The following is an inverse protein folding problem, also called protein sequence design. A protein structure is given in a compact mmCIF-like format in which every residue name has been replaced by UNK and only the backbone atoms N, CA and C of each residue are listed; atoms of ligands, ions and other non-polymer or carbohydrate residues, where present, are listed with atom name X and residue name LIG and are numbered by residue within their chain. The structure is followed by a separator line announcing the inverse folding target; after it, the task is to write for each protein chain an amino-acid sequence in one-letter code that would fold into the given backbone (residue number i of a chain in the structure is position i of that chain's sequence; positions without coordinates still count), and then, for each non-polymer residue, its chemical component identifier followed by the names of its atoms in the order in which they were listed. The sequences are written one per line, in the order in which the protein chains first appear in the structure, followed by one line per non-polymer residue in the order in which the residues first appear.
data_IF_462035787898
#
_entry.id   IF_462035787898
#
_cell.length_a   1.000
_cell.length_b   1.000
_cell.length_c   1.000
_cell.angle_alpha   90.00
_cell.angle_beta   90.00
_cell.angle_gamma   90.00
#
_symmetry.space_group_name_H-M   'P 1'
#
loop_
_entity.id
_entity.type
_entity.pdbx_description
1 polymer ?
#
# COMPACT_ATOMS: atom_id res chain seq x y z
N UNK A 1 62.60 43.03 98.76
CA UNK A 1 60.85 43.99 97.91
C UNK A 1 61.24 43.34 96.26
N UNK A 2 61.02 42.85 96.54
CA UNK A 2 60.16 43.04 94.53
C UNK A 2 59.48 41.90 94.21
N UNK A 3 58.32 41.67 94.70
CA UNK A 3 57.03 40.69 93.90
C UNK A 3 56.48 41.26 93.20
N UNK A 4 56.44 41.34 91.96
CA UNK A 4 55.29 41.39 90.77
C UNK A 4 55.70 41.51 89.44
N UNK A 5 56.86 40.47 88.92
CA UNK A 5 56.92 40.09 87.51
C UNK A 5 56.42 38.66 86.95
N UNK A 6 55.94 37.90 87.70
CA UNK A 6 55.63 36.38 87.37
C UNK A 6 54.05 36.16 86.50
N UNK A 7 53.19 37.23 86.66
CA UNK A 7 51.63 36.61 86.98
C UNK A 7 51.60 37.53 85.59
N UNK A 8 52.07 38.15 84.47
CA UNK A 8 51.89 38.52 82.90
C UNK A 8 51.61 37.86 81.70
N UNK A 9 52.69 36.35 82.36
CA UNK A 9 52.78 35.71 80.99
C UNK A 9 52.14 34.58 81.10
N UNK A 10 51.48 34.26 81.65
CA UNK A 10 50.25 32.65 82.05
C UNK A 10 48.86 32.92 81.27
N UNK A 11 48.44 34.34 80.95
CA UNK A 11 47.23 34.59 80.36
C UNK A 11 47.56 34.52 78.71
N UNK A 12 48.31 35.31 78.79
CA UNK A 12 48.92 35.36 76.80
C UNK A 12 48.69 34.03 76.34
N UNK A 13 49.36 33.17 77.00
CA UNK A 13 49.90 31.96 76.30
C UNK A 13 48.28 30.77 75.67
N UNK A 14 47.63 30.97 76.99
CA UNK A 14 46.16 30.45 77.37
C UNK A 14 45.25 31.24 76.26
N UNK A 15 44.99 32.06 75.88
CA UNK A 15 44.20 32.87 74.67
C UNK A 15 44.70 32.43 73.52
N UNK A 16 45.77 32.86 73.55
CA UNK A 16 46.65 32.72 71.68
C UNK A 16 46.32 30.76 71.70
N UNK A 17 45.75 29.52 72.56
CA UNK A 17 45.67 28.73 72.26
C UNK A 17 44.50 28.31 71.59
N UNK A 18 44.09 28.90 72.82
CA UNK A 18 42.35 28.99 72.70
C UNK A 18 41.92 29.47 71.35
N UNK A 19 42.23 30.71 71.33
CA UNK A 19 41.71 31.24 69.28
C UNK A 19 42.63 30.34 68.60
N UNK A 20 43.45 29.97 68.37
CA UNK A 20 44.65 28.83 67.37
C UNK A 20 43.15 27.45 67.51
N UNK A 21 43.14 26.76 68.22
CA UNK A 21 42.21 26.09 68.64
C UNK A 21 40.61 26.03 67.70
N UNK A 22 40.03 27.17 67.99
CA UNK A 22 38.35 27.58 67.56
C UNK A 22 38.99 27.98 66.09
N UNK A 23 40.10 28.69 65.49
CA UNK A 23 40.56 28.94 63.97
C UNK A 23 40.10 27.73 63.62
N UNK A 24 41.15 26.45 63.78
CA UNK A 24 40.69 25.54 63.14
C UNK A 24 39.58 24.49 62.90
N UNK A 25 38.76 24.65 64.40
CA UNK A 25 37.61 23.75 64.25
C UNK A 25 36.79 24.52 63.32
N UNK A 26 36.53 25.96 63.20
CA UNK A 26 35.49 26.56 62.01
C UNK A 26 36.36 26.33 60.66
N UNK A 27 37.64 26.01 60.41
CA UNK A 27 38.15 25.72 58.90
C UNK A 27 37.87 24.49 58.66
N UNK A 28 37.56 23.46 59.41
CA UNK A 28 37.31 22.64 59.28
C UNK A 28 35.43 22.00 58.95
N UNK A 29 35.01 22.75 59.68
CA UNK A 29 33.53 22.92 59.55
C UNK A 29 33.07 23.12 57.88
N UNK A 30 33.89 24.26 57.82
CA UNK A 30 33.49 24.87 56.39
C UNK A 30 33.68 24.59 55.09
N UNK A 31 34.66 23.42 55.43
CA UNK A 31 35.09 22.31 54.50
C UNK A 31 34.05 21.13 54.66
N UNK A 32 33.32 20.68 55.18
CA UNK A 32 32.70 19.94 54.97
C UNK A 32 31.15 20.27 54.37
N UNK A 33 30.69 21.19 55.34
CA UNK A 33 29.73 21.72 54.38
C UNK A 33 29.66 22.05 52.57
N UNK A 34 30.81 22.49 52.44
CA UNK A 34 30.99 23.00 51.12
C UNK A 34 30.76 21.62 50.37
N UNK A 35 31.47 20.42 50.85
CA UNK A 35 31.71 19.25 50.01
C UNK A 35 29.84 18.45 49.60
N UNK A 36 29.59 18.36 51.04
CA UNK A 36 28.32 17.67 51.07
C UNK A 36 26.81 18.52 50.28
N UNK A 37 27.00 19.60 50.20
CA UNK A 37 26.17 20.87 49.23
C UNK A 37 25.85 20.56 47.52
N UNK A 38 27.63 20.32 47.73
CA UNK A 38 28.23 20.04 46.27
C UNK A 38 27.86 18.41 45.20
N UNK A 39 28.19 17.84 46.25
CA UNK A 39 27.67 16.64 46.06
C UNK A 39 26.72 16.30 45.97
N UNK A 40 25.18 17.16 46.95
CA UNK A 40 23.64 16.78 47.15
C UNK A 40 22.77 17.80 46.09
N UNK A 41 23.76 18.77 45.35
CA UNK A 41 23.54 19.42 43.90
C UNK A 41 23.54 19.09 43.18
N UNK A 42 25.13 18.17 43.11
CA UNK A 42 25.22 17.24 41.73
C UNK A 42 24.20 15.87 41.67
N UNK A 43 23.37 15.76 42.68
CA UNK A 43 22.61 14.70 42.71
C UNK A 43 21.28 15.55 42.75
N UNK A 44 21.01 16.60 42.57
CA UNK A 44 19.91 16.84 42.82
C UNK A 44 19.59 17.50 41.28
N UNK A 45 20.04 17.77 40.12
CA UNK A 45 19.61 17.58 39.07
C UNK A 45 19.54 16.58 37.98
N UNK A 46 18.78 15.24 38.28
CA UNK A 46 18.10 14.92 37.03
C UNK A 46 16.51 14.73 37.39
N UNK A 47 16.05 15.66 36.74
CA UNK A 47 15.01 15.97 36.22
C UNK A 47 13.90 14.57 35.72
N UNK A 48 12.92 14.05 36.18
CA UNK A 48 12.14 12.72 35.48
C UNK A 48 12.00 12.93 34.23
N UNK A 49 12.74 13.97 33.62
CA UNK A 49 12.75 14.09 32.00
C UNK A 49 14.06 14.91 31.49
N UNK A 50 14.75 14.85 30.86
CA UNK A 50 15.89 16.13 29.82
C UNK A 50 15.68 15.97 28.58
N UNK A 51 15.95 17.10 27.93
CA UNK A 51 16.21 17.16 26.56
C UNK A 51 17.87 17.69 26.61
N UNK A 52 18.36 16.95 25.81
CA UNK A 52 20.05 17.27 24.63
C UNK A 52 19.80 17.31 23.39
N UNK A 53 20.75 17.73 22.68
CA UNK A 53 20.76 18.06 21.43
C UNK A 53 22.59 17.21 21.58
N UNK A 54 22.59 16.20 20.93
CA UNK A 54 23.72 15.26 20.55
C UNK A 54 24.13 14.93 18.81
N UNK A 55 25.16 15.57 18.49
CA UNK A 55 25.23 15.66 17.08
C UNK A 55 24.36 16.14 15.91
N UNK A 56 23.48 16.90 16.21
CA UNK A 56 22.54 17.66 15.93
C UNK A 56 21.26 16.83 16.02
N UNK A 57 20.77 16.11 16.61
CA UNK A 57 19.64 15.02 17.34
C UNK A 57 19.09 15.39 18.38
N UNK A 58 17.67 15.90 18.43
CA UNK A 58 17.13 15.99 20.14
C UNK A 58 17.62 14.16 20.36
N UNK A 59 18.16 14.26 21.95
CA UNK A 59 18.09 13.21 22.51
C UNK A 59 16.98 13.44 23.69
N UNK A 60 16.30 12.70 24.16
CA UNK A 60 15.48 12.76 25.07
C UNK A 60 15.63 11.46 26.38
N UNK A 61 16.16 12.22 27.48
CA UNK A 61 16.15 10.76 28.38
C UNK A 61 15.23 10.80 29.41
N UNK A 62 14.98 9.72 29.52
CA UNK A 62 13.18 9.05 30.84
C UNK A 62 13.93 8.08 31.44
N UNK A 63 13.57 8.40 33.12
CA UNK A 63 13.69 7.35 33.63
C UNK A 63 12.45 6.80 33.85
N UNK A 64 12.35 5.56 34.61
CA UNK A 64 11.47 4.08 34.00
C UNK A 64 10.49 4.49 34.42
N UNK A 65 10.08 5.24 35.71
CA UNK A 65 9.00 5.48 36.14
C UNK A 65 8.33 6.07 34.96
N UNK A 66 8.92 7.27 34.40
CA UNK A 66 8.44 8.23 33.47
C UNK A 66 7.94 7.55 32.39
N UNK A 67 8.59 6.52 31.89
CA UNK A 67 8.70 5.63 30.57
C UNK A 67 7.09 4.81 30.55
N UNK A 68 6.81 4.52 32.28
CA UNK A 68 5.58 3.85 32.58
C UNK A 68 4.37 4.52 32.32
N UNK A 69 4.80 6.26 32.94
CA UNK A 69 3.80 7.39 33.50
C UNK A 69 3.27 7.48 32.05
N UNK A 70 3.84 7.40 30.78
CA UNK A 70 3.76 7.66 29.29
C UNK A 70 2.83 6.19 28.99
N UNK A 71 3.73 4.82 29.19
CA UNK A 71 3.25 3.97 28.76
C UNK A 71 3.66 3.53 27.27
N UNK A 72 5.08 3.67 27.41
CA UNK A 72 6.10 3.55 26.45
C UNK A 72 6.19 1.98 26.10
N UNK A 73 6.20 1.66 25.10
CA UNK A 73 6.33 0.56 24.53
C UNK A 73 7.09 0.49 22.96
N UNK A 74 7.87 -0.45 22.69
CA UNK A 74 8.96 -0.38 21.39
C UNK A 74 8.90 -1.64 21.00
N UNK A 75 9.57 -1.66 19.82
CA UNK A 75 9.06 -2.89 18.84
C UNK A 75 10.61 -2.93 18.07
N UNK A 76 11.06 -4.03 17.88
CA UNK A 76 12.28 -4.06 16.95
C UNK A 76 12.03 -4.13 15.64
N UNK A 77 12.51 -3.86 14.74
CA UNK A 77 12.62 -3.14 13.48
C UNK A 77 13.43 -4.09 12.71
N UNK A 78 12.86 -5.12 12.19
CA UNK A 78 13.34 -6.59 11.27
C UNK A 78 13.87 -6.20 9.72
N UNK A 79 14.41 -6.03 9.05
CA UNK A 79 14.65 -6.54 7.75
C UNK A 79 13.87 -7.06 7.11
N UNK A 80 13.36 -6.54 5.99
CA UNK A 80 12.18 -6.97 4.76
C UNK A 80 13.11 -6.18 3.75
N UNK A 81 12.28 -7.09 2.58
CA UNK A 81 12.61 -7.32 1.32
C UNK A 81 11.30 -7.02 0.81
N UNK A 82 10.81 -5.46 0.27
CA UNK A 82 9.95 -5.50 -0.21
C UNK A 82 9.45 -4.79 -1.57
N UNK A 83 8.99 -4.55 -2.61
CA UNK A 83 8.64 -3.87 -3.80
C UNK A 83 7.72 -2.47 -3.63
N UNK A 84 8.42 -1.52 -4.23
CA UNK A 84 7.25 0.16 -4.67
C UNK A 84 6.37 -0.82 -4.48
N UNK A 85 5.08 0.38 -3.98
CA UNK A 85 3.72 -0.09 -4.34
C UNK A 85 3.28 1.48 -5.05
N UNK A 86 2.63 1.26 -5.88
CA UNK A 86 1.93 2.04 -6.75
C UNK A 86 0.77 1.84 -6.81
N UNK A 87 -0.63 2.60 -5.94
CA UNK A 87 -1.91 2.40 -6.10
C UNK A 87 -2.49 3.70 -7.43
N UNK A 88 -3.25 2.60 -7.90
CA UNK A 88 -3.81 3.19 -9.12
C UNK A 88 -5.37 3.22 -9.13
N UNK A 89 -6.45 4.32 -9.95
CA UNK A 89 -7.38 4.16 -9.90
C UNK A 89 -8.19 2.77 -10.43
N UNK A 90 -8.55 1.97 -10.26
CA UNK A 90 -9.65 0.47 -10.89
C UNK A 90 -11.40 0.83 -10.58
N UNK A 91 -11.74 0.07 -11.86
CA UNK A 91 -13.21 0.05 -11.79
C UNK A 91 -13.45 -0.99 -12.34
N UNK A 92 -14.92 -1.70 -11.76
CA UNK A 92 -15.62 -2.55 -11.72
C UNK A 92 -16.65 -2.57 -13.12
N UNK A 93 -16.32 -3.56 -13.91
CA UNK A 93 -17.23 -3.31 -15.29
C UNK A 93 -18.09 -4.34 -15.29
N UNK A 94 -19.45 -3.33 -15.91
CA UNK A 94 -20.84 -4.08 -16.39
C UNK A 94 -20.48 -5.09 -17.61
N UNK A 95 -20.85 -6.57 -17.53
CA UNK A 95 -20.75 -7.49 -18.57
C UNK A 95 -21.96 -7.50 -19.25
N UNK A 96 -22.97 -6.60 -18.94
CA UNK A 96 -24.14 -6.84 -19.76
C UNK A 96 -24.15 -7.03 -21.29
N UNK A 97 -23.00 -6.00 -21.88
CA UNK A 97 -23.08 -5.66 -23.47
C UNK A 97 -22.54 -7.37 -23.58
N UNK A 98 -21.86 -8.03 -22.73
CA UNK A 98 -20.81 -9.42 -23.45
C UNK A 98 -21.83 -10.38 -23.50
N UNK A 99 -22.81 -10.48 -22.24
CA UNK A 99 -24.33 -11.14 -21.92
C UNK A 99 -25.28 -11.06 -23.47
N UNK A 100 -25.39 -9.85 -23.73
CA UNK A 100 -26.36 -9.86 -25.01
C UNK A 100 -25.42 -9.89 -26.05
N UNK A 101 -24.19 -9.66 -26.47
CA UNK A 101 -23.21 -10.19 -27.74
C UNK A 101 -23.68 -11.79 -27.13
N UNK A 102 -23.06 -12.51 -26.46
CA UNK A 102 -23.18 -14.03 -26.58
C UNK A 102 -24.36 -14.50 -26.62
N UNK A 103 -25.77 -13.78 -26.34
CA UNK A 103 -27.17 -14.48 -26.63
C UNK A 103 -27.38 -14.64 -28.07
N UNK A 104 -26.78 -12.78 -28.84
CA UNK A 104 -27.23 -12.69 -30.21
C UNK A 104 -26.23 -13.78 -30.89
N UNK A 105 -25.42 -14.04 -30.44
CA UNK A 105 -24.05 -15.41 -31.10
C UNK A 105 -24.66 -16.42 -30.98
N UNK A 106 -25.25 -16.95 -29.73
CA UNK A 106 -25.87 -18.26 -29.89
C UNK A 106 -26.88 -18.38 -30.84
N UNK A 107 -27.93 -17.36 -31.07
CA UNK A 107 -28.53 -17.21 -32.19
C UNK A 107 -28.43 -17.64 -32.88
N UNK A 108 -27.38 -16.84 -33.76
CA UNK A 108 -27.03 -16.55 -34.96
C UNK A 108 -26.86 -17.70 -35.31
N UNK A 109 -25.35 -18.64 -34.33
CA UNK A 109 -25.15 -19.81 -34.71
C UNK A 109 -26.12 -20.97 -34.75
N UNK A 110 -27.11 -21.09 -33.88
CA UNK A 110 -28.20 -21.70 -34.51
C UNK A 110 -28.63 -21.72 -35.93
N UNK A 111 -28.82 -20.34 -36.08
CA UNK A 111 -29.83 -20.17 -37.61
C UNK A 111 -28.55 -20.59 -38.81
N UNK A 112 -27.55 -20.14 -38.23
CA UNK A 112 -26.49 -20.92 -39.05
C UNK A 112 -26.09 -22.66 -39.85
N UNK A 113 -26.76 -23.21 -37.91
CA UNK A 113 -26.66 -24.77 -38.59
C UNK A 113 -27.88 -24.93 -38.91
N UNK A 114 -28.97 -24.59 -38.79
CA UNK A 114 -30.52 -24.42 -40.03
C UNK A 114 -29.93 -24.28 -41.38
N UNK A 115 -29.22 -23.34 -42.00
CA UNK A 115 -29.07 -22.65 -42.81
C UNK A 115 -28.14 -24.09 -43.96
N UNK A 116 -27.23 -23.75 -43.06
CA UNK A 116 -26.07 -25.58 -43.32
C UNK A 116 -26.99 -27.01 -43.50
N UNK A 117 -28.04 -27.20 -42.74
CA UNK A 117 -28.83 -28.77 -43.29
C UNK A 117 -29.91 -28.07 -43.96
N UNK A 118 -30.40 -26.78 -44.62
CA UNK A 118 -31.39 -26.63 -45.63
C UNK A 118 -30.56 -26.51 -47.02
N UNK A 119 -29.51 -25.98 -46.94
CA UNK A 119 -28.75 -26.24 -48.25
C UNK A 119 -28.16 -27.40 -48.43
N UNK A 120 -28.20 -28.76 -47.51
CA UNK A 120 -27.54 -29.54 -47.62
C UNK A 120 -28.87 -30.64 -48.31
N UNK A 121 -29.83 -30.35 -48.17
CA UNK A 121 -30.73 -31.05 -48.31
C UNK A 121 -31.04 -31.03 -49.74
N UNK A 122 -31.08 -29.27 -50.32
CA UNK A 122 -31.49 -28.80 -51.55
C UNK A 122 -29.79 -29.20 -52.38
N UNK A 123 -29.11 -28.94 -51.88
CA UNK A 123 -27.52 -29.72 -52.77
C UNK A 123 -28.14 -31.39 -53.29
N UNK A 124 -28.09 -32.32 -51.89
CA UNK A 124 -28.79 -33.54 -52.21
C UNK A 124 -29.98 -33.53 -53.62
N UNK A 125 -30.91 -32.53 -53.80
CA UNK A 125 -31.52 -32.21 -54.72
C UNK A 125 -31.60 -32.20 -55.92
N UNK A 126 -31.00 -30.70 -56.04
CA UNK A 126 -29.93 -30.90 -57.30
C UNK A 126 -29.77 -31.85 -57.23
N UNK A 127 -28.41 -32.22 -56.54
CA UNK A 127 -27.51 -33.09 -57.20
C UNK A 127 -27.74 -34.50 -58.27
N UNK A 128 -29.49 -34.91 -57.04
CA UNK A 128 -30.19 -36.08 -57.83
C UNK A 128 -30.75 -35.19 -59.04
N UNK A 129 -31.80 -34.79 -59.20
CA UNK A 129 -31.77 -33.94 -60.32
C UNK A 129 -31.01 -33.71 -61.58
N UNK A 130 -29.79 -33.53 -61.50
CA UNK A 130 -28.54 -33.55 -62.36
C UNK A 130 -28.32 -34.28 -63.12
N UNK A 131 -28.21 -35.15 -62.05
CA UNK A 131 -27.35 -37.09 -62.19
C UNK A 131 -28.99 -37.35 -63.66
N UNK A 132 -30.29 -37.40 -62.96
CA UNK A 132 -31.39 -37.59 -63.89
C UNK A 132 -31.85 -37.03 -65.10
N UNK A 133 -30.86 -36.07 -65.64
CA UNK A 133 -31.17 -35.01 -66.47
C UNK A 133 -29.83 -35.40 -67.27
N UNK A 134 -28.62 -35.79 -66.90
CA UNK A 134 -27.49 -36.51 -67.82
C UNK A 134 -27.90 -37.77 -68.36
N UNK A 135 -28.80 -38.37 -67.69
CA UNK A 135 -29.23 -39.60 -68.09
C UNK A 135 -30.58 -39.74 -69.19
N UNK A 136 -30.70 -38.54 -68.97
CA UNK A 136 -32.06 -38.09 -70.24
C UNK A 136 -33.47 -39.04 -69.59
N UNK A 137 -33.56 -38.99 -68.38
CA UNK A 137 -34.68 -39.39 -67.58
C UNK A 137 -36.10 -38.33 -67.29
N UNK A 138 -36.25 -38.25 -68.33
CA UNK A 138 -37.67 -36.99 -68.25
C UNK A 138 -37.49 -36.17 -67.16
N UNK A 139 -36.66 -35.32 -67.05
CA UNK A 139 -36.80 -34.39 -66.16
C UNK A 139 -36.17 -33.00 -66.83
N UNK A 140 -37.42 -31.78 -66.39
CA UNK A 140 -37.38 -30.54 -67.27
C UNK A 140 -36.30 -29.96 -67.41
N UNK A 141 -35.70 -29.28 -68.11
CA UNK A 141 -34.44 -27.98 -67.58
C UNK A 141 -35.05 -26.83 -66.54
N UNK A 142 -36.45 -26.60 -66.92
CA UNK A 142 -36.44 -25.70 -65.91
C UNK A 142 -36.73 -26.18 -64.69
N UNK A 143 -36.83 -27.63 -64.18
CA UNK A 143 -36.95 -28.45 -62.59
C UNK A 143 -34.97 -28.09 -62.48
N UNK A 144 -34.51 -28.49 -63.21
CA UNK A 144 -33.15 -28.34 -62.72
C UNK A 144 -32.53 -26.93 -62.15
N UNK A 145 -33.38 -26.13 -63.31
CA UNK A 145 -32.84 -24.78 -62.85
C UNK A 145 -33.64 -24.56 -61.80
N UNK A 146 -34.37 -24.59 -61.48
CA UNK A 146 -35.24 -24.31 -59.96
C UNK A 146 -34.65 -24.81 -58.65
N UNK A 147 -34.22 -25.86 -58.94
CA UNK A 147 -33.73 -26.61 -57.86
C UNK A 147 -32.04 -26.40 -57.41
N UNK A 148 -31.65 -25.70 -58.82
CA UNK A 148 -30.05 -24.93 -58.86
C UNK A 148 -30.26 -23.36 -58.04
N UNK A 149 -31.18 -22.74 -58.54
CA UNK A 149 -31.45 -21.28 -57.69
C UNK A 149 -32.11 -21.33 -56.48
N UNK A 150 -32.67 -22.56 -55.80
CA UNK A 150 -32.67 -22.91 -54.29
C UNK A 150 -31.64 -23.03 -53.75
N UNK A 151 -30.76 -24.11 -54.41
CA UNK A 151 -29.53 -24.38 -53.87
C UNK A 151 -29.03 -23.05 -53.59
N UNK A 152 -28.44 -22.41 -54.73
CA UNK A 152 -27.59 -20.94 -54.59
C UNK A 152 -28.69 -19.76 -53.61
N UNK A 153 -29.94 -20.28 -53.28
CA UNK A 153 -30.59 -19.11 -52.26
C UNK A 153 -29.86 -19.48 -50.79
N UNK A 154 -30.33 -20.79 -50.38
CA UNK A 154 -29.90 -21.91 -49.39
C UNK A 154 -28.29 -21.57 -49.15
N UNK A 155 -26.84 -21.55 -49.85
CA UNK A 155 -25.49 -21.11 -49.82
C UNK A 155 -25.70 -19.90 -49.43
N UNK A 156 -26.46 -18.60 -49.88
CA UNK A 156 -26.00 -17.17 -49.62
C UNK A 156 -26.68 -17.04 -48.23
N UNK A 157 -27.62 -17.92 -47.74
CA UNK A 157 -28.02 -17.80 -46.28
C UNK A 157 -27.17 -18.17 -45.50
N UNK A 158 -26.32 -19.85 -45.80
CA UNK A 158 -25.30 -20.01 -45.23
C UNK A 158 -24.07 -18.93 -44.61
N UNK A 159 -23.98 -18.34 -46.36
CA UNK A 159 -22.93 -17.12 -46.25
C UNK A 159 -23.00 -16.02 -45.06
N UNK A 160 -24.57 -15.34 -45.39
CA UNK A 160 -24.96 -14.77 -44.85
C UNK A 160 -24.59 -14.58 -42.65
N UNK A 161 -25.41 -15.87 -42.55
CA UNK A 161 -24.95 -16.36 -41.45
C UNK A 161 -23.75 -16.53 -40.77
N UNK A 162 -22.63 -16.97 -41.92
CA UNK A 162 -21.06 -16.84 -41.28
C UNK A 162 -20.74 -15.76 -41.25
N UNK A 163 -21.35 -14.93 -41.68
CA UNK A 163 -20.28 -13.47 -42.53
C UNK A 163 -21.64 -12.19 -40.72
N UNK A 164 -22.38 -12.74 -40.43
CA UNK A 164 -22.84 -12.06 -39.05
C UNK A 164 -22.02 -12.56 -37.84
N UNK A 165 -21.95 -13.46 -37.68
CA UNK A 165 -20.72 -14.56 -36.89
C UNK A 165 -19.18 -13.93 -36.73
N UNK A 166 -19.15 -13.70 -37.77
CA UNK A 166 -17.79 -13.02 -38.05
C UNK A 166 -17.62 -11.33 -37.45
N UNK A 167 -18.40 -11.02 -37.56
CA UNK A 167 -19.04 -9.21 -37.85
C UNK A 167 -19.16 -9.29 -36.12
N UNK A 168 -20.30 -10.03 -35.61
CA UNK A 168 -20.16 -10.07 -34.12
C UNK A 168 -18.59 -10.43 -33.36
N UNK A 169 -17.98 -11.19 -33.61
CA UNK A 169 -17.27 -11.72 -33.06
C UNK A 169 -16.13 -10.94 -33.29
N UNK A 170 -15.90 -9.78 -34.34
CA UNK A 170 -14.91 -8.85 -34.93
C UNK A 170 -15.18 -7.73 -33.82
N UNK A 171 -16.33 -7.08 -33.35
CA UNK A 171 -17.15 -6.36 -32.78
C UNK A 171 -16.66 -6.16 -31.03
N UNK A 172 -16.86 -7.74 -30.69
CA UNK A 172 -16.98 -8.06 -29.36
C UNK A 172 -15.21 -7.93 -29.03
N UNK A 173 -14.55 -8.23 -30.19
CA UNK A 173 -12.52 -8.10 -30.09
C UNK A 173 -12.44 -7.15 -29.67
N UNK A 174 -13.19 -6.03 -30.60
CA UNK A 174 -13.06 -4.83 -30.83
C UNK A 174 -13.16 -4.14 -29.28
N UNK A 175 -13.98 -4.12 -28.46
CA UNK A 175 -14.66 -3.73 -27.61
C UNK A 175 -14.00 -3.98 -26.33
N UNK A 176 -13.82 -5.76 -26.27
CA UNK A 176 -13.49 -5.99 -24.92
C UNK A 176 -11.86 -6.80 -25.01
N UNK A 177 -11.57 -6.84 -26.09
CA UNK A 177 -10.36 -7.88 -26.29
C UNK A 177 -10.27 -8.96 -26.87
N UNK A 178 -9.61 -9.93 -27.31
CA UNK A 178 -9.66 -10.98 -28.16
C UNK A 178 -9.56 -12.35 -26.96
N UNK A 179 -9.06 -12.23 -25.55
CA UNK A 179 -9.50 -13.05 -24.63
C UNK A 179 -11.25 -13.36 -24.19
N UNK A 180 -11.62 -11.69 -23.42
CA UNK A 180 -12.84 -11.68 -23.44
C UNK A 180 -13.78 -12.46 -24.33
N UNK A 181 -13.10 -11.88 -25.96
CA UNK A 181 -13.98 -12.31 -27.17
C UNK A 181 -13.90 -14.15 -27.29
N UNK A 182 -12.80 -14.68 -26.94
CA UNK A 182 -13.09 -15.75 -26.80
C UNK A 182 -13.25 -16.57 -26.31
N UNK A 183 -13.74 -16.06 -24.92
CA UNK A 183 -14.74 -16.95 -23.40
C UNK A 183 -16.25 -16.39 -24.08
N UNK A 184 -16.54 -15.65 -24.52
CA UNK A 184 -17.98 -15.56 -24.76
C UNK A 184 -18.19 -16.31 -26.08
N UNK A 185 -17.55 -16.68 -26.79
CA UNK A 185 -17.52 -17.59 -28.26
C UNK A 185 -17.11 -18.71 -27.77
N UNK A 186 -16.74 -19.34 -27.10
CA UNK A 186 -16.31 -20.90 -26.59
C UNK A 186 -16.96 -21.09 -24.97
N UNK A 187 -17.80 -20.10 -24.33
CA UNK A 187 -18.52 -20.22 -23.42
C UNK A 187 -17.54 -21.02 -22.10
N UNK A 188 -16.67 -19.90 -21.85
CA UNK A 188 -15.53 -20.43 -21.26
C UNK A 188 -16.14 -20.71 -19.51
N UNK A 189 -15.54 -21.05 -18.86
CA UNK A 189 -15.89 -21.53 -17.41
C UNK A 189 -15.87 -20.33 -16.87
N UNK A 190 -14.54 -19.40 -17.24
CA UNK A 190 -14.33 -18.08 -16.75
C UNK A 190 -15.12 -16.94 -17.03
N UNK A 191 -15.54 -16.80 -17.91
CA UNK A 191 -16.84 -15.85 -18.12
C UNK A 191 -18.51 -16.10 -17.22
N UNK A 192 -18.31 -17.92 -17.34
CA UNK A 192 -19.54 -18.57 -16.72
C UNK A 192 -19.28 -17.95 -15.29
N UNK A 193 -18.45 -18.19 -14.42
CA UNK A 193 -17.88 -17.42 -13.07
C UNK A 193 -18.72 -15.82 -13.39
N UNK A 194 -18.07 -15.00 -13.94
CA UNK A 194 -18.58 -13.56 -14.06
C UNK A 194 -19.68 -13.22 -14.18
N UNK A 195 -20.81 -14.54 -14.74
CA UNK A 195 -21.92 -14.64 -15.12
C UNK A 195 -22.73 -14.77 -14.20
N UNK A 196 -22.45 -15.96 -13.12
CA UNK A 196 -22.86 -16.21 -11.90
C UNK A 196 -22.42 -15.60 -10.94
N UNK A 197 -22.11 -13.74 -11.32
CA UNK A 197 -21.99 -13.13 -9.98
C UNK A 197 -20.29 -13.71 -8.62
N UNK A 198 -20.04 -15.01 -9.37
CA UNK A 198 -18.82 -15.32 -8.47
C UNK A 198 -17.31 -14.49 -8.49
N UNK A 199 -16.91 -13.76 -9.90
CA UNK A 199 -16.36 -13.02 -10.11
C UNK A 199 -16.67 -11.85 -11.05
N UNK A 200 -15.93 -11.03 -10.94
CA UNK A 200 -16.08 -9.03 -11.30
C UNK A 200 -14.66 -9.31 -12.36
N UNK A 201 -15.23 -8.46 -13.24
CA UNK A 201 -13.96 -7.96 -14.04
C UNK A 201 -13.47 -6.44 -13.71
N UNK A 202 -12.41 -6.21 -13.78
CA UNK A 202 -11.84 -4.88 -12.90
C UNK A 202 -10.68 -3.88 -14.06
N UNK A 203 -11.65 -3.01 -14.72
CA UNK A 203 -10.50 -2.30 -15.29
C UNK A 203 -9.39 -1.39 -14.82
N UNK A 204 -8.00 -1.68 -14.74
CA UNK A 204 -7.15 -0.58 -14.39
C UNK A 204 -6.38 0.14 -15.23
N UNK A 205 -6.38 1.29 -15.34
CA UNK A 205 -5.66 2.41 -15.65
C UNK A 205 -3.87 2.72 -15.43
N UNK A 206 -2.98 2.14 -16.65
CA UNK A 206 -1.97 2.69 -16.52
C UNK A 206 -1.58 3.55 -16.96
N UNK A 207 -1.19 4.92 -16.08
CA UNK A 207 -0.76 6.39 -16.86
C UNK A 207 0.48 6.36 -17.73
N UNK A 208 0.09 6.66 -18.84
CA UNK A 208 1.62 6.93 -20.00
C UNK A 208 2.44 7.32 -19.58
N UNK A 209 3.49 6.85 -19.48
CA UNK A 209 5.21 6.59 -18.71
C UNK A 209 5.60 6.27 -17.58
N UNK A 210 4.25 4.95 -17.56
CA UNK A 210 4.84 4.39 -16.39
C UNK A 210 5.89 3.40 -17.00
N UNK A 211 6.58 2.83 -15.60
CA UNK A 211 8.09 2.41 -16.24
C UNK A 211 7.62 0.81 -15.84
N UNK A 212 6.86 0.49 -15.71
CA UNK A 212 6.57 -0.92 -15.13
C UNK A 212 5.53 -1.23 -15.82
N UNK A 213 5.53 -2.59 -16.69
CA UNK A 213 4.46 -3.69 -16.94
C UNK A 213 3.57 -3.71 -15.93
N UNK A 214 2.44 -4.06 -16.26
CA UNK A 214 1.15 -4.86 -15.87
C UNK A 214 1.66 -5.81 -14.83
N UNK A 215 1.31 -5.92 -13.81
CA UNK A 215 1.71 -7.38 -13.08
C UNK A 215 0.76 -8.31 -13.18
N UNK A 216 0.98 -9.98 -13.16
CA UNK A 216 -0.31 -10.62 -13.04
C UNK A 216 -0.61 -10.60 -12.16
N UNK A 217 -0.59 -10.04 -10.82
CA UNK A 217 -1.51 -10.15 -9.90
C UNK A 217 -1.03 -8.61 -9.23
N UNK A 218 -2.46 -7.96 -8.83
CA UNK A 218 -2.90 -6.84 -8.10
C UNK A 218 -3.39 -7.28 -6.80
N UNK A 219 -3.32 -6.32 -5.63
CA UNK A 219 -4.05 -6.05 -4.18
C UNK A 219 -5.46 -4.94 -4.72
N UNK A 220 -6.61 -5.30 -4.76
CA UNK A 220 -7.60 -4.73 -5.10
C UNK A 220 -8.29 -4.19 -3.70
N UNK A 221 -8.52 -2.84 -2.77
CA UNK A 221 -9.16 -2.23 -1.95
C UNK A 221 -10.40 -2.04 -2.50
N UNK A 222 -11.22 -2.57 -1.88
CA UNK A 222 -12.61 -2.40 -1.72
C UNK A 222 -12.89 -1.60 -1.01
N UNK A 223 -14.10 -0.68 -1.32
CA UNK A 223 -15.50 0.25 -0.24
C UNK A 223 -15.36 -0.38 0.98
N UNK A 224 -14.31 0.15 2.23
CA UNK A 224 -14.36 -0.22 3.26
C UNK A 224 -13.43 -0.65 3.86
N UNK A 225 -12.63 -1.01 2.83
CA UNK A 225 -10.98 -1.11 3.18
C UNK A 225 -10.14 -2.68 3.47
N UNK A 226 -11.31 -3.30 2.97
CA UNK A 226 -10.71 -4.90 2.70
C UNK A 226 -10.38 -4.82 1.48
N UNK A 227 -9.13 -5.79 1.36
CA UNK A 227 -8.23 -6.16 0.42
C UNK A 227 -8.45 -7.52 -0.27
N UNK A 228 -8.58 -7.67 -1.49
CA UNK A 228 -8.56 -9.05 -1.92
C UNK A 228 -7.55 -9.11 -3.22
N UNK A 229 -7.19 -10.35 -3.65
CA UNK A 229 -6.30 -10.33 -5.10
C UNK A 229 -6.78 -10.15 -6.27
N UNK A 230 -6.77 -9.88 -7.08
CA UNK A 230 -7.16 -9.67 -8.87
C UNK A 230 -6.15 -10.38 -9.78
N UNK A 231 -6.06 -11.00 -10.57
CA UNK A 231 -4.89 -11.73 -11.68
C UNK A 231 -5.45 -11.28 -13.07
N UNK A 232 -4.29 -10.86 -13.77
CA UNK A 232 -4.26 -10.48 -14.61
C UNK A 232 -5.10 -11.02 -16.16
N UNK A 233 -6.03 -10.93 -16.61
CA UNK A 233 -6.77 -10.87 -18.00
C UNK A 233 -5.83 -10.80 -18.98
N UNK A 234 -6.02 -9.55 -19.65
CA UNK A 234 -5.44 -9.18 -20.67
C UNK A 234 -4.98 -7.29 -20.50
N UNK A 235 -4.87 -7.31 -21.65
CA UNK A 235 -4.72 -5.77 -21.84
C UNK A 235 -6.46 -5.28 -22.81
N UNK A 236 -6.76 -4.33 -22.23
CA UNK A 236 -7.68 -4.03 -22.71
C UNK A 236 -7.87 -2.67 -23.56
N UNK A 237 -8.58 -2.65 -24.47
CA UNK A 237 -8.82 -1.65 -25.63
C UNK A 237 -9.64 -0.38 -25.35
N UNK A 238 -10.58 -0.98 -24.12
CA UNK A 238 -11.21 0.65 -24.03
C UNK A 238 -10.18 1.19 -22.62
N UNK A 239 -10.42 2.60 -22.77
CA UNK A 239 -9.66 3.40 -21.61
C UNK A 239 -10.25 4.12 -21.30
N UNK A 240 -9.81 4.53 -19.88
CA UNK A 240 -10.53 5.35 -18.81
C UNK A 240 -10.34 6.71 -19.53
N UNK A 241 -11.59 7.61 -19.69
CA UNK A 241 -11.23 8.49 -20.35
C UNK A 241 -10.61 10.28 -19.51
N UNK A 242 -10.70 9.64 -17.86
CA UNK A 242 -10.43 10.67 -17.46
C UNK A 242 -8.47 10.55 -17.05
N UNK A 243 -8.15 9.28 -18.02
CA UNK A 243 -6.48 9.07 -17.53
C UNK A 243 -5.86 8.64 -19.23
N UNK A 244 -5.22 9.25 -19.03
CA UNK A 244 -4.26 9.08 -20.60
C UNK A 244 -3.19 7.49 -19.96
N UNK A 245 -3.56 6.66 -20.38
CA UNK A 245 -2.83 5.24 -20.51
C UNK A 245 -3.37 4.30 -21.34
N UNK A 246 -2.68 3.34 -21.03
CA UNK A 246 -2.92 1.57 -21.42
C UNK A 246 -3.89 1.13 -20.08
N UNK A 247 -5.54 0.35 -20.52
CA UNK A 247 -5.88 0.01 -19.47
C UNK A 247 -5.60 -1.57 -19.66
N UNK A 248 -5.49 -2.26 -18.52
CA UNK A 248 -5.57 -3.70 -18.69
C UNK A 248 -6.98 -4.36 -17.71
N UNK A 249 -7.43 -5.13 -17.91
CA UNK A 249 -8.63 -6.37 -17.12
C UNK A 249 -7.86 -7.36 -16.40
N UNK A 250 -8.31 -7.01 -15.12
CA UNK A 250 -8.06 -8.57 -14.43
C UNK A 250 -9.53 -8.81 -13.95
N UNK A 251 -9.47 -9.99 -13.22
CA UNK A 251 -10.52 -10.79 -12.61
C UNK A 251 -10.03 -10.94 -11.25
N UNK A 252 -11.18 -10.68 -10.25
CA UNK A 252 -11.08 -11.15 -8.92
C UNK A 252 -12.17 -11.19 -8.53
N UNK A 253 -12.22 -12.09 -7.03
CA UNK A 253 -13.59 -12.83 -6.49
C UNK A 253 -14.37 -11.54 -6.36
N UNK A 254 -15.61 -11.94 -6.31
CA UNK A 254 -17.08 -10.82 -6.01
C UNK A 254 -16.86 -11.18 -4.79
N UNK A 255 -17.05 -9.78 -4.05
CA UNK A 255 -17.38 -9.39 -2.54
C UNK A 255 -18.83 -8.80 -2.68
N UNK A 256 -19.98 -8.92 -1.45
CA UNK A 256 -20.72 -7.97 -0.63
C UNK A 256 -20.26 -6.49 -0.94
N UNK A 257 -21.20 -5.50 -1.64
CA UNK A 257 -20.60 -4.02 -2.14
C UNK A 257 -19.93 -3.75 -3.23
N UNK A 258 -19.53 -4.26 -4.29
CA UNK A 258 -19.25 -5.01 -5.51
C UNK A 258 -20.22 -4.74 -6.36
N UNK A 259 -20.69 -3.13 -6.94
CA UNK A 259 -21.57 -3.03 -8.37
C UNK A 259 -21.17 -2.57 -9.55
N UNK A 260 -21.59 -2.97 -10.55
CA UNK A 260 -20.33 -2.47 -11.60
C UNK A 260 -20.43 -0.91 -11.78
N UNK A 261 -19.79 -0.28 -12.05
CA UNK A 261 -19.40 1.32 -12.06
C UNK A 261 -18.63 1.87 -11.11
N UNK A 262 -18.32 0.46 -9.85
CA UNK A 262 -17.66 1.28 -8.50
C UNK A 262 -16.20 1.31 -9.00
N UNK A 263 -15.95 2.73 -7.90
CA UNK A 263 -14.26 2.82 -7.89
C UNK A 263 -13.60 2.46 -7.21
N UNK A 264 -12.77 1.43 -7.61
CA UNK A 264 -11.72 0.79 -6.45
C UNK A 264 -10.60 0.82 -7.05
N UNK A 265 -9.21 0.36 -5.72
CA UNK A 265 -7.90 1.39 -5.95
C UNK A 265 -6.89 0.12 -6.19
N UNK A 266 -6.50 0.12 -6.77
CA UNK A 266 -5.35 -0.85 -7.32
C UNK A 266 -4.29 -0.68 -6.49
N UNK A 267 -3.58 -1.52 -5.74
CA UNK A 267 -1.84 -1.71 -4.98
C UNK A 267 -1.46 -2.70 -5.94
N UNK A 268 -0.01 -2.19 -6.79
CA UNK A 268 0.67 -3.11 -7.46
C UNK A 268 1.78 -2.70 -6.90
N UNK A 269 2.31 -3.99 -6.87
CA UNK A 269 3.87 -4.32 -6.11
C UNK A 269 4.94 -4.15 -7.70
N UNK A 270 5.43 -2.97 -7.62
CA UNK A 270 6.32 -2.60 -8.87
C UNK A 270 7.86 -2.67 -8.74
N UNK A 271 8.88 -2.65 -9.76
CA UNK A 271 10.27 -2.87 -9.54
C UNK A 271 10.87 -3.67 -9.03
N UNK A 272 12.27 -4.11 -8.48
CA UNK A 272 12.97 -4.64 -7.51
C UNK A 272 12.59 -4.74 -6.70
N UNK A 273 12.87 -5.82 -5.88
CA UNK A 273 13.15 -6.05 -4.30
C UNK A 273 13.74 -5.22 -3.87
N UNK A 274 13.99 -4.08 -2.70
CA UNK A 274 14.78 -3.58 -2.09
C UNK A 274 14.61 -4.04 -0.97
N UNK A 275 16.13 -3.77 -0.07
CA UNK A 275 16.32 -3.77 1.02
C UNK A 275 15.94 -2.99 2.14
N UNK A 276 14.76 -3.11 2.96
CA UNK A 276 14.70 -2.01 3.84
C UNK A 276 14.38 -2.64 5.59
N UNK A 277 13.51 -1.34 5.98
CA UNK A 277 12.85 -1.44 7.00
C UNK A 277 11.38 -1.26 7.12
N UNK A 278 10.77 -1.72 7.86
CA UNK A 278 8.88 -1.27 8.42
C UNK A 278 8.84 -0.47 9.38
N UNK A 279 8.68 0.69 9.37
CA UNK A 279 8.71 1.70 10.95
C UNK A 279 6.99 1.29 10.52
N UNK A 280 6.35 1.10 11.76
CA UNK A 280 4.90 0.59 11.81
C UNK A 280 4.38 1.92 11.77
N UNK A 281 3.21 2.32 11.51
CA UNK A 281 2.13 3.91 11.52
C UNK A 281 2.31 4.20 12.82
N UNK A 282 2.23 3.62 13.95
CA UNK A 282 1.83 3.59 15.35
C UNK A 282 3.39 4.33 15.88
N UNK A 283 4.01 4.28 15.29
CA UNK A 283 5.31 4.47 15.45
C UNK A 283 5.61 5.94 15.06
N UNK A 284 4.92 6.55 14.15
CA UNK A 284 5.09 7.95 13.01
C UNK A 284 4.09 8.87 13.83
N UNK A 285 4.57 10.16 14.12
CA UNK A 285 4.17 11.21 14.86
C UNK A 285 4.53 12.32 13.88
N UNK A 286 3.63 12.98 13.82
CA UNK A 286 3.88 14.33 13.18
C UNK A 286 4.11 15.67 13.20
N UNK A 287 4.77 16.43 13.30
CA UNK A 287 5.61 17.85 14.02
C UNK A 287 6.15 18.29 12.58
N UNK A 288 5.75 19.54 12.62
CA UNK A 288 5.93 20.53 11.68
C UNK A 288 5.75 20.53 10.27
N UNK A 289 4.85 19.42 10.08
CA UNK A 289 4.47 18.87 8.50
C UNK A 289 5.62 17.27 8.28
N UNK A 290 6.09 17.25 9.10
CA UNK A 290 7.35 16.05 8.60
C UNK A 290 7.15 14.50 10.00
N UNK A 291 7.19 13.58 9.60
CA UNK A 291 6.92 12.59 9.90
C UNK A 291 8.00 11.71 10.65
N UNK A 292 7.90 12.00 11.66
CA UNK A 292 9.35 11.85 12.75
C UNK A 292 8.98 10.00 13.81
N UNK A 293 9.78 9.36 14.16
CA UNK A 293 9.85 8.29 14.85
C UNK A 293 11.04 8.16 16.11
N UNK A 294 10.18 8.00 17.27
CA UNK A 294 11.46 7.89 18.44
C UNK A 294 12.00 6.41 18.24
N UNK A 295 13.43 7.13 18.05
CA UNK A 295 14.18 5.38 18.22
C UNK A 295 14.66 5.19 19.72
N UNK A 296 14.69 4.35 20.43
CA UNK A 296 15.51 3.79 21.75
C UNK A 296 16.64 3.71 21.21
N UNK A 297 17.60 4.66 22.13
CA UNK A 297 19.10 3.95 21.56
C UNK A 297 19.55 3.95 22.88
N UNK A 298 18.99 3.60 23.97
CA UNK A 298 19.52 3.44 25.41
C UNK A 298 18.29 2.88 26.16
N UNK A 299 18.55 2.14 27.27
CA UNK A 299 17.23 1.93 28.03
C UNK A 299 16.39 3.63 28.68
N UNK A 300 16.98 4.73 28.76
CA UNK A 300 16.39 5.56 29.06
C UNK A 300 16.61 6.98 28.09
N UNK A 301 17.29 6.26 27.30
CA UNK A 301 16.76 7.66 26.04
C UNK A 301 16.42 7.16 24.73
N UNK A 302 15.69 8.36 23.65
CA UNK A 302 14.98 8.02 22.86
C UNK A 302 16.06 9.22 21.93
N UNK A 303 16.12 9.17 20.61
CA UNK A 303 16.41 9.90 19.90
C UNK A 303 14.97 10.25 18.71
N UNK A 304 15.10 11.62 18.16
CA UNK A 304 14.13 11.31 17.19
C UNK A 304 14.45 11.66 16.10
N UNK A 305 14.15 10.56 14.60
CA UNK A 305 14.34 10.68 13.77
C UNK A 305 13.71 10.90 12.64
N UNK A 306 13.88 11.20 11.12
CA UNK A 306 12.77 11.64 10.80
C UNK A 306 12.16 10.24 9.78
N UNK A 307 11.23 10.10 9.67
CA UNK A 307 10.99 8.70 8.54
C UNK A 307 10.48 9.74 7.34
N UNK A 308 11.01 8.55 6.11
CA UNK A 308 10.51 8.73 4.66
C UNK A 308 9.07 8.58 4.81
N UNK A 309 8.33 9.41 4.39
CA UNK A 309 6.19 8.35 3.68
C UNK A 309 6.55 8.24 2.37
N UNK A 310 7.22 8.14 1.55
CA UNK A 310 7.32 8.04 0.12
C UNK A 310 6.94 6.65 -0.19
N UNK A 311 7.19 5.74 1.04
CA UNK A 311 6.89 4.40 -0.34
C UNK A 311 6.13 3.56 1.54
N UNK A 312 4.80 4.06 1.47
CA UNK A 312 3.57 3.44 2.09
C UNK A 312 3.29 1.95 1.69
N UNK A 313 3.43 1.18 2.86
CA UNK A 313 2.76 -0.18 2.99
C UNK A 313 1.86 -0.42 3.55
N UNK A 314 0.91 -1.60 3.73
CA UNK A 314 -0.05 -1.93 4.78
C UNK A 314 0.24 -1.54 5.97
N UNK A 315 1.29 -1.84 6.58
CA UNK A 315 1.43 -1.43 8.24
C UNK A 315 2.41 -0.65 8.78
N UNK A 316 2.69 0.36 7.49
CA UNK A 316 3.64 1.21 8.33
C UNK A 316 4.08 2.08 6.85
N UNK A 317 5.38 2.60 6.84
CA UNK A 317 6.45 3.02 6.00
C UNK A 317 7.95 2.70 5.72
N UNK A 318 8.22 2.19 4.88
CA UNK A 318 9.12 1.40 4.14
C UNK A 318 10.07 2.58 3.99
N UNK A 319 11.21 2.23 4.56
CA UNK A 319 12.56 2.91 4.65
C UNK A 319 13.76 2.29 4.03
N UNK A 320 14.61 2.39 3.81
CA UNK A 320 15.80 1.73 3.31
C UNK A 320 17.38 2.73 3.99
N UNK A 321 16.82 4.49 4.70
CA UNK A 321 17.56 5.10 4.88
C UNK A 321 17.22 5.58 6.66
N UNK A 322 18.49 5.96 7.50
CA UNK A 322 17.32 6.67 8.34
C UNK A 322 17.08 5.46 10.06
N UNK A 323 17.28 4.31 9.36
CA UNK A 323 17.48 3.16 10.39
C UNK A 323 17.89 1.89 10.22
N UNK A 324 18.69 1.03 11.27
CA UNK A 324 19.20 0.42 10.88
C UNK A 324 18.69 -1.39 11.54
N UNK A 325 18.57 -2.16 10.86
CA UNK A 325 18.09 -3.93 12.02
C UNK A 325 18.45 -3.86 13.10
N UNK A 326 17.46 -4.27 13.84
CA UNK A 326 17.60 -4.52 15.18
C UNK A 326 17.39 -2.93 16.04
N UNK A 327 17.25 -2.15 15.27
CA UNK A 327 16.61 -0.45 15.68
C UNK A 327 15.19 -0.90 16.70
N UNK A 328 15.16 -0.33 18.02
CA UNK A 328 13.90 -0.35 18.11
C UNK A 328 13.40 1.17 18.52
N UNK A 329 12.02 1.05 17.95
CA UNK A 329 11.55 2.23 17.73
C UNK A 329 9.95 2.70 18.86
N UNK A 330 10.00 3.12 19.29
CA UNK A 330 8.83 3.83 19.99
C UNK A 330 7.42 3.70 19.38
N UNK A 331 6.42 2.23 19.69
CA UNK A 331 5.07 2.04 18.90
C UNK A 331 4.01 2.79 19.92
N UNK A 332 4.16 2.77 21.37
CA UNK A 332 3.07 3.39 22.20
C UNK A 332 3.31 4.47 22.74
N UNK A 333 2.91 5.34 23.00
CA UNK A 333 3.41 6.68 23.74
C UNK A 333 4.18 7.55 22.92
N UNK A 334 4.39 7.45 21.53
CA UNK A 334 5.38 8.40 20.74
C UNK A 334 4.98 9.47 20.74
N UNK A 335 3.60 9.54 20.46
CA UNK A 335 2.98 11.45 21.03
C UNK A 335 3.12 12.10 21.96
N UNK A 336 3.36 10.89 23.12
CA UNK A 336 3.32 11.67 24.43
C UNK A 336 5.04 12.26 24.85
N UNK A 337 6.16 11.29 23.92
CA UNK A 337 7.30 11.54 24.06
C UNK A 337 7.40 13.03 23.03
N UNK A 338 6.92 13.38 22.20
CA UNK A 338 6.54 14.53 21.26
C UNK A 338 6.27 15.55 22.09
N UNK A 339 5.28 15.80 22.82
CA UNK A 339 4.86 16.59 24.15
C UNK A 339 5.70 16.91 25.19
N UNK A 340 6.26 15.80 25.07
CA UNK A 340 6.81 16.18 26.42
C UNK A 340 8.62 16.78 26.07
N UNK A 341 8.67 16.31 25.09
CA UNK A 341 9.98 17.18 23.74
C UNK A 341 9.93 18.54 24.25
N UNK A 342 8.49 18.76 23.59
CA UNK A 342 8.00 19.90 23.27
C UNK A 342 8.07 21.20 24.71
N UNK A 343 7.69 20.28 25.90
CA UNK A 343 7.59 21.19 27.38
C UNK A 343 8.82 21.26 27.72
N UNK A 344 9.72 20.59 27.42
CA UNK A 344 10.94 20.96 27.92
C UNK A 344 12.22 21.91 27.30
N UNK A 345 11.88 21.73 25.69
CA UNK A 345 12.29 22.59 24.93
C UNK A 345 12.15 24.22 25.22
N UNK A 346 10.27 24.71 25.45
CA UNK A 346 10.00 26.03 25.98
C UNK A 346 10.25 26.46 27.20
N UNK A 347 10.89 25.41 28.22
CA UNK A 347 11.22 25.92 29.76
C UNK A 347 12.46 25.88 29.79
N UNK A 348 12.89 25.46 28.72
CA UNK A 348 15.04 26.01 28.13
C UNK A 348 15.41 27.37 27.18
N UNK A 349 14.26 27.69 27.12
CA UNK A 349 13.88 29.10 25.87
C UNK A 349 14.22 30.59 27.09
N UNK A 350 13.48 30.22 28.47
CA UNK A 350 13.18 31.30 29.35
C UNK A 350 14.42 31.95 30.14
N UNK A 351 15.51 31.64 29.65
CA UNK A 351 16.44 32.12 30.96
C UNK A 351 17.77 33.04 30.32
N UNK A 352 17.53 33.65 28.67
CA UNK A 352 18.77 33.91 28.48
C UNK A 352 18.13 35.55 27.79
N UNK A 353 17.32 36.45 28.45
CA UNK A 353 16.99 38.13 28.12
C UNK A 353 16.82 38.19 29.16
N UNK A 354 17.41 38.62 30.57
CA UNK A 354 17.48 39.39 31.27
C UNK A 354 19.03 40.04 31.89
N UNK A 355 19.92 40.58 31.11
CA UNK A 355 21.16 41.77 31.41
C UNK A 355 21.36 42.62 30.43
#
# INVERSE_FOLDING_TARGET
MNVNSRLLNIGSISIFMVTLLTLTFLAACQGRFNKDDRDRQAQAKKGPAQVSVENGQTVLTLDAPTQSRLGLQVATLTATLTRAQVTLPAMDLSVQDVATFRNAYVATQAQLQKSRAEANVTRKEYTRLKSLFEQNQNISEKSLQSAEGTLQANEADVHAAEQQLNLQESVLRQEWGSVVAKWAVESSPELQRVFDQREVLVQMTMPSGATFGAPKTISLEMPGGTRTEASLVSTFPRVDPRIQGTSFLYIAPAHLGLTPGVNLLGHLSVGSQMKGLIVPTSAVVWSEGKAWAYQQTASDRFSRRAVSTDAPVEKGFFVTQGFLPADKVVTQGAQALLSEEMLLHGQGGGESDEN
#
